data_IF_695542428845
#
_entry.id   IF_695542428845
#
_cell.length_a   1.000
_cell.length_b   1.000
_cell.length_c   1.000
_cell.angle_alpha   90.00
_cell.angle_beta   90.00
_cell.angle_gamma   90.00
#
_symmetry.space_group_name_H-M   'P 1'
#
loop_
_entity.id
_entity.type
_entity.pdbx_description
1 polymer ?
#
# COMPACT_ATOMS: atom_id res chain seq x y z
N UNK A 1 0.11 -4.34 11.94
CA UNK A 1 -1.02 -4.55 12.28
C UNK A 1 -1.83 -3.40 12.96
N UNK A 2 -1.64 -2.49 13.03
CA UNK A 2 -1.49 -1.07 13.50
C UNK A 2 -2.49 -0.43 12.08
N UNK A 3 -2.61 -0.34 11.35
CA UNK A 3 -3.47 0.00 10.46
C UNK A 3 -4.44 -0.68 10.17
N UNK A 4 -4.94 -1.73 10.36
CA UNK A 4 -5.79 -2.98 10.32
C UNK A 4 -6.58 -3.09 11.47
N UNK A 5 -6.02 -2.64 12.72
CA UNK A 5 -6.50 -3.26 14.08
C UNK A 5 -8.21 -2.57 14.06
N UNK A 6 -8.60 -1.88 14.21
CA UNK A 6 -10.14 -1.31 13.78
C UNK A 6 -10.96 -1.69 12.67
N UNK A 7 -10.65 -2.80 11.97
CA UNK A 7 -11.85 -2.67 10.99
C UNK A 7 -12.59 -3.92 10.66
N UNK A 8 -13.69 -4.03 11.14
CA UNK A 8 -14.58 -5.02 11.38
C UNK A 8 -14.90 -5.61 9.80
N UNK A 9 -14.69 -4.65 8.82
CA UNK A 9 -14.80 -4.96 7.66
C UNK A 9 -13.70 -5.69 6.73
N UNK A 10 -13.25 -6.10 7.61
CA UNK A 10 -12.37 -7.50 6.86
C UNK A 10 -12.28 -8.35 6.87
N UNK A 11 -12.93 -9.44 6.07
CA UNK A 11 -13.41 -10.74 6.41
C UNK A 11 -12.14 -11.45 6.19
N UNK A 12 -11.25 -11.68 5.41
CA UNK A 12 -9.93 -12.23 5.32
C UNK A 12 -9.05 -12.31 6.06
N UNK A 13 -8.96 -11.00 7.49
CA UNK A 13 -8.58 -10.98 8.93
C UNK A 13 -9.25 -11.35 10.15
N UNK A 14 -10.23 -12.00 9.70
CA UNK A 14 -11.18 -12.36 10.80
C UNK A 14 -10.52 -13.93 12.01
N UNK A 15 -9.69 -14.18 11.16
CA UNK A 15 -9.11 -15.50 11.90
C UNK A 15 -8.12 -15.27 13.13
N UNK A 16 -7.23 -16.39 13.57
CA UNK A 16 -6.90 -16.27 14.80
C UNK A 16 -5.60 -15.63 14.99
N UNK A 17 -4.64 -15.37 13.63
CA UNK A 17 -3.41 -14.62 13.14
C UNK A 17 -4.04 -13.93 11.91
N UNK A 18 -4.04 -12.74 11.98
CA UNK A 18 -4.33 -11.64 10.96
C UNK A 18 -2.77 -11.18 10.63
N UNK A 19 -1.75 -11.10 11.69
CA UNK A 19 -0.28 -10.88 11.23
C UNK A 19 0.14 -11.64 9.86
N UNK A 20 -0.07 -13.03 10.20
CA UNK A 20 0.42 -14.47 9.40
C UNK A 20 -0.42 -14.29 7.89
N UNK A 21 -1.31 -13.90 8.16
CA UNK A 21 -2.70 -13.51 6.93
C UNK A 21 -2.20 -12.44 6.09
N UNK A 22 -2.04 -11.27 6.67
CA UNK A 22 -1.35 -10.33 6.20
C UNK A 22 -0.05 -10.33 5.40
N UNK A 23 0.69 -10.81 6.27
CA UNK A 23 2.58 -11.74 5.20
C UNK A 23 2.67 -12.59 4.31
N UNK A 24 1.24 -13.43 4.34
CA UNK A 24 0.55 -14.70 3.03
C UNK A 24 0.25 -13.70 1.90
N UNK A 25 -1.00 -12.73 2.03
CA UNK A 25 -1.24 -12.01 1.38
C UNK A 25 -0.33 -11.17 0.42
N UNK A 26 0.80 -11.10 1.14
CA UNK A 26 1.71 -9.67 0.61
C UNK A 26 2.71 -10.52 -0.26
N UNK A 27 3.58 -11.76 0.36
CA UNK A 27 4.12 -12.52 -0.49
C UNK A 27 3.44 -13.10 -1.41
N UNK A 28 2.30 -13.34 -1.49
CA UNK A 28 1.88 -13.86 -3.17
C UNK A 28 1.84 -12.28 -3.62
N UNK A 29 1.22 -10.78 -3.36
CA UNK A 29 0.87 -10.27 -4.02
C UNK A 29 2.19 -9.27 -4.41
N UNK A 30 3.33 -9.16 -3.34
CA UNK A 30 4.35 -8.19 -3.36
C UNK A 30 4.55 -8.39 -5.23
N UNK A 31 5.41 -9.32 -6.01
CA UNK A 31 5.53 -9.76 -7.42
C UNK A 31 4.95 -8.64 -8.16
N UNK A 32 3.63 -8.89 -7.95
CA UNK A 32 2.53 -8.05 -8.69
C UNK A 32 2.84 -6.47 -8.35
N UNK A 33 2.35 -6.06 -7.41
CA UNK A 33 2.91 -4.55 -6.88
C UNK A 33 4.63 -4.10 -7.39
N UNK A 34 5.07 -4.68 -7.12
CA UNK A 34 6.36 -4.32 -7.62
C UNK A 34 6.72 -4.28 -9.82
N UNK A 35 5.80 -4.82 -10.31
CA UNK A 35 5.80 -4.77 -11.06
C UNK A 35 5.54 -3.52 -11.72
N UNK A 36 4.65 -2.71 -11.05
CA UNK A 36 3.95 -1.71 -11.17
C UNK A 36 5.15 -0.31 -11.62
N UNK A 37 5.55 0.41 -12.42
CA UNK A 37 6.78 1.39 -12.72
C UNK A 37 6.10 2.72 -11.49
N UNK A 38 5.10 2.95 -10.89
CA UNK A 38 5.23 4.15 -10.41
C UNK A 38 5.04 3.76 -8.83
N UNK A 39 5.50 3.76 -7.54
CA UNK A 39 5.71 3.43 -6.21
C UNK A 39 5.33 4.43 -5.42
N UNK A 40 4.87 4.40 -4.26
CA UNK A 40 5.14 5.55 -3.62
C UNK A 40 5.28 4.78 -1.97
N UNK A 41 6.55 4.88 -1.25
CA UNK A 41 6.28 4.15 0.17
C UNK A 41 5.95 5.06 0.98
N UNK A 42 4.62 4.26 1.84
CA UNK A 42 3.93 4.76 2.68
C UNK A 42 4.13 4.14 4.49
N UNK A 43 5.51 3.80 4.44
CA UNK A 43 5.87 2.88 5.62
C UNK A 43 5.96 4.49 7.19
N UNK A 44 6.34 5.45 6.72
CA UNK A 44 6.87 6.29 7.60
C UNK A 44 6.37 7.83 7.11
N UNK A 45 5.39 7.99 6.67
CA UNK A 45 5.05 9.10 5.60
C UNK A 45 3.36 9.37 6.43
N UNK A 46 3.07 10.41 6.02
CA UNK A 46 1.81 11.45 6.51
C UNK A 46 0.52 11.00 5.30
N UNK A 47 -0.71 10.94 4.73
CA UNK A 47 -1.61 10.67 3.69
C UNK A 47 -0.97 12.32 3.02
N UNK A 48 -0.88 13.69 3.65
CA UNK A 48 -0.92 14.57 2.93
C UNK A 48 0.85 14.59 2.25
N UNK A 49 1.51 14.07 2.29
CA UNK A 49 3.24 13.62 1.97
C UNK A 49 2.68 12.37 0.64
N UNK A 50 2.20 11.63 1.19
CA UNK A 50 1.86 10.52 0.22
C UNK A 50 0.91 11.20 -1.24
N UNK A 51 0.35 12.26 -0.82
CA UNK A 51 -0.66 12.65 -2.03
C UNK A 51 0.44 13.27 -3.06
N UNK A 52 1.17 14.03 -2.18
CA UNK A 52 2.03 14.71 -3.07
C UNK A 52 3.48 14.08 -3.63
N UNK A 53 3.84 13.01 -3.46
CA UNK A 53 4.29 12.35 -3.66
C UNK A 53 3.77 11.72 -5.36
N UNK A 54 2.21 11.35 -5.20
CA UNK A 54 1.67 10.80 -5.99
C UNK A 54 1.50 11.95 -7.26
N UNK A 55 1.12 13.18 -6.65
CA UNK A 55 1.48 14.34 -7.78
C UNK A 55 2.53 14.79 -8.20
N UNK A 56 3.14 14.89 -7.71
CA UNK A 56 4.75 14.52 -8.02
C UNK A 56 5.22 14.00 -9.34
N UNK A 57 5.28 12.26 -8.92
CA UNK A 57 4.86 11.35 -9.91
C UNK A 57 4.13 11.81 -11.25
N UNK A 58 2.74 11.87 -11.56
CA UNK A 58 1.82 12.24 -12.19
C UNK A 58 2.83 13.65 -13.29
N UNK A 59 2.87 14.28 -12.14
CA UNK A 59 3.23 15.96 -13.54
C UNK A 59 4.55 15.61 -14.04
N UNK A 60 5.70 14.59 -13.58
CA UNK A 60 6.88 13.88 -14.37
C UNK A 60 6.72 13.34 -15.68
N UNK A 61 5.15 12.28 -15.81
CA UNK A 61 4.43 12.23 -16.94
C UNK A 61 4.02 12.86 -17.55
N UNK A 62 3.49 13.97 -17.32
CA UNK A 62 2.40 14.95 -18.15
C UNK A 62 3.79 16.04 -18.80
N UNK A 63 4.56 16.27 -18.22
CA UNK A 63 5.81 17.60 -18.47
C UNK A 63 5.92 16.83 -19.59
N UNK A 64 5.93 15.76 -20.14
CA UNK A 64 7.25 14.81 -20.73
C UNK A 64 6.65 14.87 -22.44
N UNK A 65 5.14 15.26 -22.26
CA UNK A 65 4.33 15.00 -23.63
C UNK A 65 3.88 16.09 -24.59
#
# INVERSE_FOLDING_TARGET
LQRTRQHTHRPLLHGPDPARRIAELLAERAPLYRAIAHRVDTSHTTVEENVEDVLTIYRHQTTGA
#
